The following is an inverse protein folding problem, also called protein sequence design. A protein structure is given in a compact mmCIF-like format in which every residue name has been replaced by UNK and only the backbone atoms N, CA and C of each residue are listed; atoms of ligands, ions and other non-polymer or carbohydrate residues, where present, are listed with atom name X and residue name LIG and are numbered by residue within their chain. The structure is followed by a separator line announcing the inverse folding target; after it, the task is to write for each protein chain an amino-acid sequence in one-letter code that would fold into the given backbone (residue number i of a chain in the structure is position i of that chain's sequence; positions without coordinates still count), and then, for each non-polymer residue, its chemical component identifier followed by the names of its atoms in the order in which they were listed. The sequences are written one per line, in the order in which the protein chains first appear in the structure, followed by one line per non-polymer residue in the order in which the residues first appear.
data_IF_326261884974
#
_entry.id   IF_326261884974
#
_cell.length_a   1.000
_cell.length_b   1.000
_cell.length_c   1.000
_cell.angle_alpha   90.00
_cell.angle_beta   90.00
_cell.angle_gamma   90.00
#
_symmetry.space_group_name_H-M   'P 1'
#
loop_
_entity.id
_entity.type
_entity.pdbx_description
1 polymer ?
#
# COMPACT_ATOMS: atom_id res chain seq x y z
N UNK A 1 10.70 -16.89 6.57
CA UNK A 1 10.82 -15.96 4.97
C UNK A 1 9.69 -16.07 4.71
N UNK A 2 8.65 -17.02 4.95
CA UNK A 2 7.30 -16.76 4.31
C UNK A 2 6.28 -15.97 5.00
N UNK A 3 6.82 -15.62 6.19
CA UNK A 3 5.59 -14.04 6.52
C UNK A 3 6.08 -13.32 6.00
N UNK A 4 7.36 -12.65 5.48
CA UNK A 4 7.98 -11.58 5.01
C UNK A 4 7.13 -10.73 3.99
N UNK A 5 6.39 -11.63 3.05
CA UNK A 5 6.18 -11.33 1.38
C UNK A 5 4.10 -11.22 1.44
N UNK A 6 4.17 -11.02 2.91
CA UNK A 6 2.27 -11.21 3.14
C UNK A 6 2.03 -9.67 2.93
N UNK A 7 2.95 -8.73 2.88
CA UNK A 7 2.21 -7.29 3.12
C UNK A 7 2.72 -6.07 2.51
N UNK A 8 3.26 -6.21 1.66
CA UNK A 8 3.36 -5.24 0.70
C UNK A 8 2.28 -4.87 -0.89
N UNK A 9 2.46 -4.30 -1.50
CA UNK A 9 1.37 -4.06 -2.41
C UNK A 9 -0.09 -3.23 -2.56
N UNK A 10 0.29 -2.04 -2.47
CA UNK A 10 -0.81 -1.09 -3.02
C UNK A 10 -0.67 -0.72 -4.48
N UNK A 11 -1.27 -0.99 -5.42
CA UNK A 11 -0.74 -0.65 -6.72
C UNK A 11 -1.73 0.19 -7.41
N UNK A 12 -1.55 0.83 -8.40
CA UNK A 12 -1.76 2.02 -9.47
C UNK A 12 -3.57 1.35 -10.17
N UNK A 13 -3.29 2.36 -11.23
CA UNK A 13 -4.66 3.29 -11.68
C UNK A 13 -5.32 2.70 -12.82
N UNK A 14 -6.20 3.17 -13.27
CA UNK A 14 -6.72 3.92 -14.66
C UNK A 14 -8.19 4.53 -14.11
N UNK A 15 -8.18 6.05 -14.27
CA UNK A 15 -9.20 6.70 -13.99
C UNK A 15 -10.62 6.63 -14.65
N UNK A 16 -11.51 7.86 -14.52
CA UNK A 16 -12.58 8.38 -14.70
C UNK A 16 -14.00 8.28 -13.86
N UNK A 17 -14.33 8.85 -12.81
CA UNK A 17 -15.56 9.27 -12.39
C UNK A 17 -15.62 10.26 -11.52
N UNK A 18 -17.09 11.23 -11.69
CA UNK A 18 -17.57 12.08 -10.97
C UNK A 18 -17.11 12.62 -9.58
N UNK A 19 -17.02 13.74 -8.90
CA UNK A 19 -17.31 13.97 -7.29
C UNK A 19 -18.74 13.45 -7.36
N UNK A 20 -18.74 12.82 -6.09
CA UNK A 20 -20.18 12.18 -5.33
C UNK A 20 -19.84 12.54 -4.05
N UNK A 21 -20.46 13.38 -3.37
CA UNK A 21 -20.62 13.80 -2.17
C UNK A 21 -20.34 12.48 -0.81
N UNK A 22 -19.59 12.57 -0.08
CA UNK A 22 -19.23 11.40 1.08
C UNK A 22 -20.29 11.68 2.33
N UNK A 23 -20.94 10.77 3.20
CA UNK A 23 -21.94 11.04 3.89
C UNK A 23 -20.60 11.06 5.30
N UNK A 24 -20.80 12.10 6.07
CA UNK A 24 -20.14 12.58 7.45
C UNK A 24 -20.39 11.63 8.37
N UNK A 25 -19.92 11.07 9.35
CA UNK A 25 -19.99 11.39 10.60
C UNK A 25 -18.78 10.67 11.19
N UNK A 26 -17.30 10.77 11.34
CA UNK A 26 -16.45 9.85 11.54
C UNK A 26 -15.58 11.14 12.44
N UNK A 27 -15.46 11.12 13.26
CA UNK A 27 -14.33 12.03 14.26
C UNK A 27 -13.10 11.77 13.05
N UNK A 28 -12.93 13.07 12.25
CA UNK A 28 -11.35 13.26 11.83
C UNK A 28 -10.13 13.08 12.58
N UNK A 29 -9.48 11.85 12.50
CA UNK A 29 -8.32 12.04 12.96
C UNK A 29 -7.74 13.48 12.37
N UNK A 30 -7.11 14.09 13.23
CA UNK A 30 -6.38 15.12 12.39
C UNK A 30 -5.41 15.19 11.62
N UNK A 31 -5.68 14.90 10.78
CA UNK A 31 -4.36 14.62 9.39
C UNK A 31 -3.05 15.90 9.26
N UNK A 32 -1.76 15.15 10.17
CA UNK A 32 -0.72 16.12 10.26
C UNK A 32 -0.55 16.64 9.23
N UNK A 33 0.01 18.33 9.15
CA UNK A 33 0.20 19.53 8.57
C UNK A 33 1.76 18.85 8.20
N UNK A 34 2.69 18.80 9.33
CA UNK A 34 3.99 18.36 8.98
C UNK A 34 4.35 16.86 9.40
N UNK A 35 4.99 16.25 8.78
CA UNK A 35 5.88 14.74 9.32
C UNK A 35 7.56 14.84 9.68
N UNK A 36 7.94 14.24 10.20
CA UNK A 36 8.84 13.80 10.20
C UNK A 36 9.36 12.47 10.37
N UNK A 37 9.29 11.68 9.36
CA UNK A 37 9.71 10.26 8.96
C UNK A 37 10.80 9.75 9.53
N UNK A 38 10.60 8.33 10.33
CA UNK A 38 11.99 7.71 10.62
C UNK A 38 12.45 7.59 9.51
N UNK A 39 14.20 8.00 9.77
CA UNK A 39 15.18 7.58 8.25
C UNK A 39 16.16 7.05 8.96
N UNK A 40 16.53 5.70 8.55
CA UNK A 40 17.49 4.74 9.55
C UNK A 40 18.53 4.78 8.50
N UNK A 41 20.09 4.90 9.27
CA UNK A 41 21.18 4.51 8.40
C UNK A 41 21.78 3.41 9.10
N UNK A 42 22.43 2.85 7.96
CA UNK A 42 23.43 1.65 8.36
C UNK A 42 24.66 2.02 7.82
N UNK A 43 25.73 1.32 8.72
CA UNK A 43 27.01 2.11 7.83
C UNK A 43 27.76 0.41 8.62
N UNK A 44 28.76 0.75 6.89
CA UNK A 44 29.84 -0.48 7.19
C UNK A 44 31.56 -0.42 6.20
N UNK A 45 31.88 -0.99 5.95
CA UNK A 45 33.38 -0.70 5.21
C UNK A 45 33.38 -0.12 3.99
N UNK A 46 32.28 -0.35 3.11
CA UNK A 46 31.66 0.03 2.06
C UNK A 46 30.71 1.14 1.72
N UNK A 47 30.39 1.52 2.94
CA UNK A 47 29.78 3.20 2.56
C UNK A 47 28.75 2.93 3.69
N UNK A 48 27.46 3.74 3.10
CA UNK A 48 26.36 3.86 4.43
C UNK A 48 25.19 3.24 2.81
N UNK A 49 23.86 3.26 4.01
CA UNK A 49 22.53 2.48 3.35
C UNK A 49 21.75 3.59 4.00
N UNK A 50 20.84 4.52 3.33
CA UNK A 50 19.76 5.14 4.31
C UNK A 50 18.30 4.48 3.79
N UNK A 51 17.94 3.83 4.74
CA UNK A 51 16.40 3.31 4.72
C UNK A 51 15.17 4.12 5.08
N UNK A 52 14.68 4.48 4.43
CA UNK A 52 13.32 5.50 4.50
C UNK A 52 12.15 4.71 4.16
N UNK A 53 11.10 4.79 5.32
CA UNK A 53 9.65 4.18 4.73
C UNK A 53 8.85 5.12 3.97
N UNK A 54 8.39 4.42 3.00
CA UNK A 54 7.16 5.52 2.17
C UNK A 54 6.04 4.79 2.47
N UNK A 55 4.51 6.15 2.02
CA UNK A 55 3.86 5.93 1.95
C UNK A 55 3.23 6.03 0.70
N UNK A 56 2.54 5.14 -0.50
CA UNK A 56 2.15 5.33 -1.74
C UNK A 56 1.14 6.40 -2.05
N UNK A 57 -0.06 6.76 -0.90
CA UNK A 57 -0.95 7.52 -1.17
C UNK A 57 -1.13 8.39 0.22
N UNK A 58 -0.24 9.75 -0.15
CA UNK A 58 -0.57 11.02 0.83
C UNK A 58 -1.65 12.07 0.84
N UNK A 59 -2.16 12.31 2.02
CA UNK A 59 -3.21 13.68 1.41
C UNK A 59 -2.04 15.12 0.92
N UNK A 60 -2.81 15.55 -0.36
CA UNK A 60 -1.56 15.97 -1.08
C UNK A 60 -0.83 17.53 -0.19
N UNK A 61 -0.90 17.88 1.14
CA UNK A 61 -0.96 19.07 1.66
C UNK A 61 0.13 18.97 2.96
N UNK A 62 0.30 17.50 2.78
CA UNK A 62 1.38 16.90 4.35
C UNK A 62 2.33 17.38 3.75
N UNK A 63 3.76 18.07 4.59
CA UNK A 63 4.68 18.38 4.55
C UNK A 63 5.55 17.30 5.31
N UNK A 64 6.58 16.44 4.19
CA UNK A 64 7.45 15.29 4.95
C UNK A 64 8.67 15.25 4.64
N UNK A 65 8.92 16.24 4.36
CA UNK A 65 11.00 16.16 3.45
C UNK A 65 11.24 17.04 4.80
N UNK A 66 12.42 16.27 5.53
CA UNK A 66 13.28 16.85 6.59
C UNK A 66 14.18 16.82 5.77
N UNK A 67 15.40 17.96 7.17
CA UNK A 67 16.95 18.51 6.38
C UNK A 67 17.69 17.06 6.40
N UNK A 68 17.49 16.28 7.07
CA UNK A 68 18.16 14.72 6.87
C UNK A 68 18.23 14.22 6.15
N UNK A 69 16.54 14.01 5.81
CA UNK A 69 16.14 13.28 4.42
C UNK A 69 16.88 14.14 3.24
N UNK A 70 16.87 15.20 2.68
CA UNK A 70 17.51 16.20 1.92
C UNK A 70 18.87 15.72 2.20
N UNK A 71 19.43 15.59 2.86
CA UNK A 71 21.21 15.54 3.48
C UNK A 71 21.12 14.10 2.63
N UNK A 72 20.12 12.94 3.23
CA UNK A 72 20.41 11.45 3.04
C UNK A 72 20.58 11.36 1.22
N UNK A 73 19.52 11.84 0.69
CA UNK A 73 19.15 11.74 -0.77
C UNK A 73 20.76 12.53 -1.67
N UNK A 74 20.40 13.65 -1.21
CA UNK A 74 22.04 14.70 -1.77
C UNK A 74 23.03 14.21 -1.78
N UNK A 75 23.49 13.32 -0.90
CA UNK A 75 24.82 13.20 -0.72
C UNK A 75 24.67 11.01 -0.91
N UNK A 76 23.28 10.36 -1.18
CA UNK A 76 23.64 9.43 -1.98
C UNK A 76 23.77 8.86 -3.07
N UNK A 77 24.90 7.97 -3.81
CA UNK A 77 25.16 7.77 -5.31
C UNK A 77 24.50 7.15 -6.26
N UNK A 78 23.19 6.78 -5.26
CA UNK A 78 22.31 5.56 -5.75
C UNK A 78 20.45 5.75 -5.26
N UNK A 79 19.43 5.89 -5.86
CA UNK A 79 18.09 5.51 -5.60
C UNK A 79 17.73 4.04 -5.38
N UNK A 80 17.12 3.50 -4.33
CA UNK A 80 16.71 1.99 -4.56
C UNK A 80 15.31 2.70 -4.11
N UNK A 81 14.21 1.72 -5.25
CA UNK A 81 12.83 1.62 -4.85
C UNK A 81 12.29 0.27 -4.96
N UNK A 82 11.25 0.15 -4.38
CA UNK A 82 10.39 -1.40 -4.25
C UNK A 82 10.39 -2.12 -6.01
N UNK A 83 9.79 -1.03 -7.01
CA UNK A 83 9.26 -0.99 -8.16
C UNK A 83 10.60 -0.03 -9.24
N UNK A 84 11.23 -0.45 -10.16
CA UNK A 84 11.86 0.49 -10.93
C UNK A 84 10.76 1.00 -11.62
N UNK A 85 10.40 2.50 -10.98
CA UNK A 85 8.75 3.11 -11.75
C UNK A 85 9.32 3.56 -13.46
N UNK A 86 10.71 3.20 -13.65
CA UNK A 86 10.99 3.95 -15.20
C UNK A 86 10.24 2.96 -16.19
N UNK A 87 9.02 1.87 -15.58
CA UNK A 87 8.68 0.83 -16.77
C UNK A 87 7.20 0.94 -16.13
N UNK A 88 6.99 1.89 -15.33
CA UNK A 88 5.16 1.68 -14.53
C UNK A 88 4.29 2.52 -15.58
N UNK A 89 4.33 2.58 -16.82
CA UNK A 89 3.33 3.35 -17.93
C UNK A 89 2.51 2.44 -18.09
N UNK A 90 0.82 2.39 -17.74
CA UNK A 90 -0.20 1.77 -17.64
C UNK A 90 -0.43 0.97 -18.64
N UNK A 91 0.00 1.47 -20.00
CA UNK A 91 -0.06 0.64 -21.54
C UNK A 91 0.94 -0.53 -21.10
N UNK A 92 1.83 0.09 -21.13
CA UNK A 92 2.60 -1.66 -20.74
C UNK A 92 2.36 -2.52 -19.78
N UNK A 93 1.96 -2.08 -18.43
CA UNK A 93 1.48 -3.19 -17.54
C UNK A 93 0.25 -3.80 -17.47
N UNK A 94 -0.95 -2.87 -17.91
CA UNK A 94 -1.73 -3.63 -18.22
C UNK A 94 -2.21 -4.81 -18.58
N UNK A 95 -1.67 -4.81 -19.36
CA UNK A 95 -1.98 -6.35 -20.49
C UNK A 95 -1.02 -7.68 -19.60
N UNK A 96 -0.25 -7.48 -18.63
CA UNK A 96 0.22 -8.34 -17.44
C UNK A 96 -1.04 -8.17 -16.55
N UNK A 97 -1.24 -7.62 -16.57
CA UNK A 97 -2.54 -7.20 -15.04
C UNK A 97 -3.96 -8.03 -15.45
N UNK A 98 -4.41 -8.20 -16.30
CA UNK A 98 -5.09 -8.60 -16.93
C UNK A 98 -4.69 -9.98 -17.13
N UNK A 99 -3.93 -10.47 -17.72
CA UNK A 99 -3.14 -11.74 -18.33
C UNK A 99 -3.30 -12.67 -16.30
N UNK A 100 -2.39 -12.08 -15.52
CA UNK A 100 -2.40 -12.61 -14.21
C UNK A 100 -3.21 -12.37 -13.27
N UNK A 101 -4.12 -11.35 -13.41
CA UNK A 101 -5.00 -11.06 -12.32
C UNK A 101 -6.74 -10.87 -12.57
N UNK A 102 -7.00 -11.98 -13.92
CA UNK A 102 -7.96 -12.21 -14.42
C UNK A 102 -8.58 -13.81 -14.02
N UNK A 103 -9.48 -14.36 -13.61
CA UNK A 103 -10.20 -16.07 -14.17
C UNK A 103 -10.03 -16.48 -15.26
N UNK A 104 -9.82 -17.79 -15.71
CA UNK A 104 -10.19 -18.22 -17.33
C UNK A 104 -11.80 -18.35 -17.12
N UNK A 105 -13.24 -17.97 -17.92
CA UNK A 105 -14.10 -17.70 -18.67
C UNK A 105 -15.14 -18.82 -17.17
N UNK A 106 -14.47 -20.11 -17.23
CA UNK A 106 -15.57 -21.27 -16.22
C UNK A 106 -14.93 -20.93 -15.04
N UNK A 107 -14.11 -20.11 -14.30
CA UNK A 107 -14.15 -20.02 -12.90
C UNK A 107 -14.34 -18.34 -12.48
N UNK A 108 -15.03 -18.51 -11.39
CA UNK A 108 -15.41 -16.90 -10.85
C UNK A 108 -14.64 -16.58 -9.42
N UNK A 109 -14.40 -15.80 -9.08
CA UNK A 109 -14.02 -15.01 -7.56
C UNK A 109 -14.72 -15.38 -6.39
N UNK A 110 -16.02 -15.88 -7.31
CA UNK A 110 -16.73 -16.93 -5.88
C UNK A 110 -16.46 -18.10 -5.70
N UNK A 111 -16.16 -18.87 -6.00
CA UNK A 111 -15.33 -19.92 -6.59
C UNK A 111 -14.50 -20.56 -6.06
N UNK A 112 -13.24 -19.13 -5.71
CA UNK A 112 -12.01 -19.20 -5.25
C UNK A 112 -12.39 -18.67 -3.51
N UNK A 113 -13.15 -17.95 -3.56
CA UNK A 113 -13.35 -17.32 -1.97
C UNK A 113 -14.62 -18.12 -1.25
N UNK A 114 -15.71 -18.81 -2.06
CA UNK A 114 -16.75 -19.54 -1.37
C UNK A 114 -17.77 -18.35 -0.68
N UNK A 115 -19.28 -18.54 -1.21
CA UNK A 115 -19.72 -17.51 -0.67
C UNK A 115 -20.25 -16.49 -0.02
N UNK A 116 -20.20 -16.70 1.65
CA UNK A 116 -19.70 -15.62 2.69
C UNK A 116 -18.50 -15.05 2.13
N UNK A 117 -17.39 -15.19 1.96
CA UNK A 117 -16.62 -14.50 2.04
C UNK A 117 -16.44 -13.26 0.67
N UNK A 118 -17.48 -13.65 -0.36
CA UNK A 118 -17.61 -13.30 -1.61
C UNK A 118 -18.42 -12.56 -1.39
N UNK A 119 -19.32 -12.59 -0.64
CA UNK A 119 -20.74 -11.68 -0.59
C UNK A 119 -20.47 -10.77 0.52
N UNK A 120 -19.32 -10.45 1.44
CA UNK A 120 -18.43 -9.47 2.19
C UNK A 120 -18.13 -9.01 1.29
N UNK A 121 -17.56 -9.21 0.22
CA UNK A 121 -16.21 -8.36 -0.36
C UNK A 121 -16.93 -7.67 -1.24
N UNK A 122 -18.14 -8.25 -1.92
CA UNK A 122 -19.29 -7.73 -2.72
C UNK A 122 -20.06 -6.34 -2.33
N UNK A 123 -20.44 -6.75 -0.88
CA UNK A 123 -20.60 -5.51 -0.37
C UNK A 123 -19.66 -4.34 -0.05
N UNK A 124 -18.70 -4.86 0.84
CA UNK A 124 -17.22 -3.98 1.08
C UNK A 124 -16.83 -3.21 -0.34
N UNK A 125 -17.41 -3.76 -1.48
CA UNK A 125 -17.29 -3.24 -2.98
C UNK A 125 -18.41 -1.97 -3.63
N UNK A 126 -19.86 -2.61 -2.69
CA UNK A 126 -20.34 -1.25 -3.05
C UNK A 126 -20.39 -0.37 -2.15
N UNK A 127 -19.62 -0.47 -1.17
CA UNK A 127 -19.51 0.81 -0.52
C UNK A 127 -18.83 1.81 -0.89
N UNK A 128 -17.86 1.16 -1.78
CA UNK A 128 -16.74 2.10 -3.00
C UNK A 128 -17.26 1.98 -4.00
N UNK A 129 -18.32 1.49 -3.87
CA UNK A 129 -19.07 2.27 -5.52
C UNK A 129 -18.37 1.02 -6.79
N UNK A 130 -17.70 0.08 -5.78
CA UNK A 130 -17.65 -1.02 -7.57
C UNK A 130 -18.81 -2.17 -7.59
N UNK A 131 -19.19 -2.26 -8.71
CA UNK A 131 -20.12 -3.12 -8.54
C UNK A 131 -19.95 -4.55 -8.85
N UNK A 132 -20.44 -5.62 -8.47
CA UNK A 132 -20.17 -6.77 -7.89
C UNK A 132 -19.89 -7.38 -9.28
N UNK A 133 -20.16 -7.28 -10.62
CA UNK A 133 -19.88 -7.86 -11.76
C UNK A 133 -18.45 -7.23 -12.26
N UNK A 134 -17.88 -6.08 -11.26
CA UNK A 134 -16.47 -5.80 -12.09
C UNK A 134 -15.44 -6.58 -11.05
N UNK A 135 -15.91 -7.28 -9.86
CA UNK A 135 -15.72 -8.20 -9.06
C UNK A 135 -15.31 -9.86 -9.47
N UNK A 136 -16.06 -10.17 -10.64
CA UNK A 136 -16.68 -11.27 -10.69
C UNK A 136 -15.30 -12.05 -11.33
N UNK A 137 -14.64 -11.65 -11.88
CA UNK A 137 -14.20 -12.26 -12.90
C UNK A 137 -12.33 -12.14 -12.69
N UNK A 138 -12.29 -11.18 -11.14
CA UNK A 138 -10.83 -10.97 -11.00
C UNK A 138 -10.33 -12.50 -9.79
N UNK A 139 -9.30 -12.46 -9.66
CA UNK A 139 -8.36 -13.18 -9.09
C UNK A 139 -8.38 -12.59 -7.46
N UNK A 140 -8.54 -13.09 -6.27
CA UNK A 140 -8.55 -12.77 -5.18
C UNK A 140 -7.57 -11.72 -4.96
N UNK A 141 -6.69 -11.20 -5.53
CA UNK A 141 -5.43 -10.40 -4.91
C UNK A 141 -5.73 -9.21 -6.02
N UNK A 142 -6.15 -8.86 -7.49
CA UNK A 142 -6.70 -8.27 -7.96
C UNK A 142 -7.98 -6.96 -7.63
N UNK A 143 -8.59 -8.16 -7.06
CA UNK A 143 -10.01 -7.57 -6.17
C UNK A 143 -9.40 -7.49 -4.61
N UNK A 144 -8.78 -7.38 -4.28
CA UNK A 144 -8.37 -6.61 -2.94
C UNK A 144 -7.13 -5.34 -3.14
N UNK A 145 -6.65 -5.54 -4.00
CA UNK A 145 -5.44 -4.36 -4.20
C UNK A 145 -6.37 -3.46 -4.98
N UNK A 146 -7.37 -3.59 -5.95
CA UNK A 146 -8.35 -2.48 -6.46
C UNK A 146 -8.94 -2.01 -5.44
N UNK A 147 -9.90 -3.06 -4.61
CA UNK A 147 -10.56 -2.09 -3.69
C UNK A 147 -9.49 -1.28 -2.57
N UNK A 148 -8.65 -1.50 -1.69
CA UNK A 148 -8.01 -1.11 -1.15
C UNK A 148 -7.77 0.32 -1.83
N UNK A 149 -7.11 0.47 -2.95
CA UNK A 149 -7.00 1.92 -3.69
C UNK A 149 -8.06 3.09 -4.09
N UNK A 150 -9.28 2.10 -4.33
CA UNK A 150 -10.35 2.82 -4.36
C UNK A 150 -10.98 3.39 -3.22
N UNK A 151 -10.38 2.45 -2.34
CA UNK A 151 -11.19 3.12 -0.51
C UNK A 151 -10.25 4.51 -0.60
N UNK A 152 -8.81 4.10 -0.60
CA UNK A 152 -7.50 5.29 -0.21
C UNK A 152 -7.88 6.62 -1.01
N UNK A 153 -8.48 6.56 -2.53
CA UNK A 153 -8.79 7.87 -3.13
C UNK A 153 -10.21 8.46 -2.56
N UNK A 154 -10.95 7.26 -2.61
CA UNK A 154 -11.78 7.93 -1.69
C UNK A 154 -12.41 8.55 -0.70
N UNK A 155 -11.05 8.28 0.27
CA UNK A 155 -10.46 9.21 1.35
C UNK A 155 -9.83 10.34 1.34
N UNK A 156 -9.31 11.04 0.25
CA UNK A 156 -9.03 12.33 -0.38
C UNK A 156 -7.48 12.20 -0.44
N UNK A 157 -6.83 10.73 -0.40
CA UNK A 157 -5.84 10.28 -0.50
C UNK A 157 -5.26 10.66 -2.01
N UNK A 158 -3.86 10.92 -2.58
CA UNK A 158 -3.49 11.20 -3.70
C UNK A 158 -2.15 10.18 -3.99
N UNK A 159 -2.53 8.80 -4.80
CA UNK A 159 -0.89 8.46 -5.13
C UNK A 159 0.07 9.25 -6.10
N UNK A 160 0.01 11.01 -6.73
CA UNK A 160 1.16 11.37 -7.02
C UNK A 160 1.39 12.25 -6.32
N UNK A 161 0.95 12.42 -5.04
CA UNK A 161 1.16 13.04 -3.22
C UNK A 161 2.24 12.26 -2.44
N UNK A 162 2.26 10.78 -3.20
CA UNK A 162 2.66 9.80 -2.53
C UNK A 162 4.21 9.90 -2.49
N UNK A 163 5.39 9.57 -1.46
CA UNK A 163 6.00 9.28 -1.09
C UNK A 163 7.11 9.11 -2.16
N UNK A 164 6.96 7.84 -2.89
CA UNK A 164 7.52 7.07 -3.78
C UNK A 164 7.10 7.78 -4.97
N UNK A 165 6.53 8.72 -5.31
CA UNK A 165 6.52 9.75 -6.90
C UNK A 165 7.62 10.49 -6.05
N UNK A 166 7.33 10.89 -5.37
CA UNK A 166 7.94 12.83 -4.92
C UNK A 166 9.00 12.38 -4.67
N UNK A 167 9.84 11.33 -4.06
CA UNK A 167 11.50 10.94 -4.19
C UNK A 167 11.72 10.79 -5.52
N UNK A 168 11.19 9.93 -6.05
CA UNK A 168 11.68 9.56 -7.60
C UNK A 168 11.37 10.79 -8.59
N UNK A 169 10.33 11.58 -8.64
CA UNK A 169 10.71 13.04 -9.46
C UNK A 169 12.05 13.63 -8.84
N UNK A 170 12.04 13.79 -7.33
CA UNK A 170 13.47 14.60 -6.88
C UNK A 170 14.73 13.76 -7.49
N UNK A 171 14.86 12.72 -8.00
CA UNK A 171 16.53 11.96 -7.75
C UNK A 171 16.22 11.82 -9.26
N UNK A 172 15.04 12.18 -10.11
CA UNK A 172 15.41 12.78 -11.50
C UNK A 172 16.15 13.85 -11.88
N UNK A 173 15.62 14.49 -11.36
CA UNK A 173 15.79 16.36 -11.34
C UNK A 173 17.34 16.54 -10.78
N UNK A 174 17.83 15.54 -9.61
CA UNK A 174 19.36 15.51 -9.48
C UNK A 174 19.97 14.74 -10.40
N UNK A 175 19.61 13.81 -11.58
CA UNK A 175 20.56 12.92 -12.15
C UNK A 175 20.59 11.93 -11.09
N UNK A 176 20.53 11.31 -10.47
CA UNK A 176 20.86 10.34 -9.12
C UNK A 176 19.95 9.02 -10.23
N UNK A 177 20.98 7.90 -10.09
CA UNK A 177 20.41 6.67 -10.66
C UNK A 177 19.79 5.91 -9.82
N UNK A 178 18.25 5.71 -10.53
CA UNK A 178 17.36 5.17 -9.87
C UNK A 178 16.70 3.65 -10.61
N UNK A 179 17.09 2.66 -9.63
CA UNK A 179 17.03 1.10 -9.59
C UNK A 179 15.51 0.59 -8.75
N UNK A 180 14.81 -0.27 -9.05
CA UNK A 180 13.97 -1.35 -8.17
C UNK A 180 14.64 -2.46 -7.71
N UNK A 181 14.20 -2.50 -7.27
CA UNK A 181 14.32 -4.61 -6.20
C UNK A 181 13.62 -4.95 -6.96
N UNK A 182 12.45 -5.02 -7.55
CA UNK A 182 12.03 -5.85 -8.62
C UNK A 182 11.35 -5.07 -9.62
N UNK A 183 10.88 -5.80 -11.10
CA UNK A 183 10.38 -5.20 -12.32
C UNK A 183 8.89 -5.12 -11.48
N UNK A 184 7.76 -4.45 -12.36
CA UNK A 184 6.24 -4.64 -12.51
C UNK A 184 5.89 -5.78 -12.28
N UNK A 185 6.63 -6.62 -13.40
CA UNK A 185 6.16 -8.35 -13.91
C UNK A 185 6.13 -8.88 -12.59
N UNK A 186 7.42 -8.99 -12.11
CA UNK A 186 8.40 -9.70 -10.96
C UNK A 186 6.78 -9.89 -9.60
N UNK A 187 6.73 -8.11 -9.63
CA UNK A 187 5.70 -8.22 -8.60
C UNK A 187 4.62 -8.85 -9.05
N UNK A 188 3.61 -8.38 -10.04
CA UNK A 188 2.68 -9.08 -10.05
C UNK A 188 2.68 -10.67 -10.53
N UNK A 189 3.47 -11.16 -10.88
CA UNK A 189 4.07 -12.71 -10.85
C UNK A 189 3.64 -12.86 -9.08
N UNK A 190 4.25 -12.27 -8.28
CA UNK A 190 4.14 -12.59 -6.54
C UNK A 190 2.68 -12.87 -6.06
N UNK A 191 1.81 -11.62 -6.81
CA UNK A 191 0.57 -11.29 -6.43
C UNK A 191 -0.44 -12.31 -7.06
N UNK A 192 0.79 -12.67 -8.07
CA UNK A 192 -0.26 -13.80 -8.64
C UNK A 192 -0.21 -14.81 -8.18
N UNK A 193 0.49 -15.68 -7.32
CA UNK A 193 0.63 -16.62 -6.57
C UNK A 193 0.29 -16.52 -5.08
N UNK A 194 -0.46 -15.49 -4.89
CA UNK A 194 -1.82 -15.84 -3.55
C UNK A 194 -2.91 -16.29 -4.28
N UNK A 195 -3.14 -17.34 -4.27
CA UNK A 195 -3.99 -18.18 -4.37
C UNK A 195 -4.56 -19.33 -3.22
N UNK A 196 -5.47 -20.46 -3.45
CA UNK A 196 -6.02 -21.10 -2.08
C UNK A 196 -6.35 -19.67 -0.70
N UNK A 197 -5.91 -20.83 0.05
CA UNK A 197 -6.00 -19.84 1.30
C UNK A 197 -5.15 -18.68 1.39
N UNK A 198 -4.04 -18.53 1.04
CA UNK A 198 -2.99 -17.12 0.99
C UNK A 198 -4.53 -15.75 0.14
N UNK A 199 -4.92 -16.20 -0.99
CA UNK A 199 -5.82 -15.29 -1.50
C UNK A 199 -6.81 -15.21 -0.96
N UNK A 200 -7.71 -16.25 -0.11
CA UNK A 200 -8.64 -15.96 0.96
C UNK A 200 -8.61 -15.03 1.79
N UNK A 201 -7.04 -15.24 2.30
CA UNK A 201 -6.37 -14.37 3.47
C UNK A 201 -6.72 -13.07 3.56
N UNK A 202 -5.92 -12.92 2.25
CA UNK A 202 -5.59 -11.41 1.43
C UNK A 202 -6.88 -10.62 0.92
N UNK A 203 -8.24 -11.40 1.01
CA UNK A 203 -9.49 -10.93 0.71
C UNK A 203 -10.19 -10.99 1.91
N UNK A 204 -9.87 -11.74 2.89
CA UNK A 204 -10.47 -11.06 4.09
C UNK A 204 -10.26 -10.24 4.89
N UNK A 205 -8.65 -9.70 5.01
CA UNK A 205 -8.17 -8.79 5.15
C UNK A 205 -8.51 -7.42 4.66
N UNK A 206 -8.70 -7.23 3.38
CA UNK A 206 -9.21 -6.45 3.08
C UNK A 206 -10.12 -5.74 3.03
N UNK A 207 -11.33 -6.97 3.45
CA UNK A 207 -12.71 -6.64 3.78
C UNK A 207 -12.70 -6.03 5.28
N UNK A 208 -12.49 -6.10 6.40
CA UNK A 208 -12.11 -6.44 7.27
C UNK A 208 -11.56 -4.81 7.42
N UNK A 209 -10.79 -4.35 7.01
CA UNK A 209 -9.67 -2.94 6.69
C UNK A 209 -10.37 -1.89 6.15
N UNK A 210 -11.12 -2.40 5.20
CA UNK A 210 -12.36 -1.15 4.41
C UNK A 210 -13.10 -0.81 5.14
N UNK A 211 -13.62 -1.59 6.72
CA UNK A 211 -14.83 -0.78 6.99
C UNK A 211 -14.16 -0.30 8.07
N UNK A 212 -13.05 -0.13 8.75
CA UNK A 212 -12.17 0.85 9.47
C UNK A 212 -11.00 1.27 8.35
N UNK A 213 -11.22 2.05 7.36
CA UNK A 213 -10.07 2.00 6.48
C UNK A 213 -9.68 3.62 6.65
N UNK A 214 -10.46 4.16 7.07
CA UNK A 214 -10.23 6.04 7.31
C UNK A 214 -9.51 5.92 9.10
N UNK A 215 -9.40 5.51 9.64
CA UNK A 215 -8.87 4.91 11.18
C UNK A 215 -7.94 4.38 11.21
N UNK A 216 -7.68 3.48 9.99
CA UNK A 216 -6.52 2.44 10.26
C UNK A 216 -5.46 3.24 9.51
N UNK A 217 -5.72 4.02 8.58
CA UNK A 217 -4.95 4.79 7.78
C UNK A 217 -4.28 6.14 8.69
N UNK A 218 -5.45 6.48 9.69
CA UNK A 218 -5.01 7.68 9.96
C UNK A 218 -4.00 7.62 11.39
N UNK A 219 -4.44 6.23 12.09
CA UNK A 219 -3.41 5.60 12.76
C UNK A 219 -1.95 5.53 12.66
N UNK A 220 -1.84 4.66 11.40
CA UNK A 220 -0.31 4.58 10.07
C UNK A 220 0.22 6.61 9.75
N UNK A 221 -0.48 6.92 9.38
CA UNK A 221 0.09 8.10 8.85
C UNK A 221 0.65 8.93 9.92
N UNK A 222 -0.45 8.62 11.27
CA UNK A 222 0.34 9.82 12.54
C UNK A 222 1.70 8.91 13.23
N UNK A 223 1.58 7.46 12.87
CA UNK A 223 2.57 6.35 13.48
C UNK A 223 3.93 7.19 12.71
N UNK A 224 3.77 6.96 10.98
CA UNK A 224 4.90 7.40 10.44
C UNK A 224 5.63 8.91 10.43
N UNK A 225 4.42 9.65 10.59
CA UNK A 225 4.67 11.22 10.57
C UNK A 225 5.25 11.86 11.95
N UNK A 226 4.96 10.68 12.70
CA UNK A 226 6.19 11.05 14.09
C UNK A 226 7.96 10.51 14.06
N UNK A 227 7.86 9.73 13.43
CA UNK A 227 9.05 8.98 12.95
C UNK A 227 9.29 8.15 14.17
N UNK A 228 8.41 7.90 15.36
CA UNK A 228 8.66 7.04 16.57
C UNK A 228 8.58 5.26 15.79
N UNK A 229 9.78 4.85 15.92
CA UNK A 229 9.80 3.21 15.59
C UNK A 229 8.90 2.32 16.51
N UNK A 230 8.30 3.01 17.66
CA UNK A 230 7.81 1.95 18.28
C UNK A 230 6.22 2.41 18.03
N UNK A 231 5.64 3.41 17.89
CA UNK A 231 4.33 3.70 17.56
C UNK A 231 4.52 2.80 15.84
N UNK A 232 4.86 3.10 14.93
CA UNK A 232 5.27 2.76 14.19
C UNK A 232 4.75 0.95 14.03
N UNK A 233 5.79 0.11 14.74
CA UNK A 233 5.53 -1.35 15.17
C UNK A 233 4.36 -1.07 15.46
N UNK A 234 4.18 -0.72 16.85
CA UNK A 234 2.42 -0.53 17.62
C UNK A 234 1.27 -0.72 16.39
N UNK A 235 1.56 0.02 15.47
CA UNK A 235 0.37 0.51 14.06
C UNK A 235 0.35 -0.56 12.98
N UNK A 236 1.79 -0.84 12.75
CA UNK A 236 1.87 -2.06 11.76
C UNK A 236 1.38 -3.14 11.90
N UNK A 237 1.98 -3.25 13.19
CA UNK A 237 1.39 -4.88 13.84
C UNK A 237 0.01 -5.18 14.32
N UNK A 238 -0.90 -5.39 13.57
CA UNK A 238 -2.47 -5.73 14.01
C UNK A 238 -2.49 -6.69 14.27
N UNK A 239 -1.62 -7.74 14.00
CA UNK A 239 -2.50 -9.42 14.14
C UNK A 239 -2.40 -10.03 14.99
N UNK A 240 -2.59 -9.87 16.64
CA UNK A 240 -2.18 -10.23 17.78
C UNK A 240 -3.57 -10.26 17.61
N UNK A 241 -4.35 -11.06 18.43
CA UNK A 241 -5.57 -11.20 19.32
C UNK A 241 -5.33 -10.26 20.59
N UNK A 242 -6.06 -8.79 21.55
CA UNK A 242 -5.94 -8.18 21.63
C UNK A 242 -5.64 -8.50 23.28
N UNK A 243 -4.98 -10.04 23.25
CA UNK A 243 -4.72 -10.57 24.88
C UNK A 243 -3.76 -10.71 25.26
N UNK A 244 -2.59 -10.55 24.46
CA UNK A 244 -0.86 -10.66 25.19
C UNK A 244 -0.82 -9.31 25.90
N UNK A 245 -0.97 -9.80 27.37
CA UNK A 245 -0.44 -8.92 28.59
C UNK A 245 1.21 -9.01 27.83
N UNK A 246 1.62 -8.22 28.49
CA UNK A 246 3.28 -7.89 28.44
C UNK A 246 3.72 -8.22 29.93
N UNK A 247 4.38 -9.79 29.91
CA UNK A 247 4.81 -10.30 30.57
C UNK A 247 6.51 -9.14 30.89
N UNK A 248 6.39 -8.15 31.74
CA UNK A 248 7.55 -8.19 32.19
C UNK A 248 8.76 -9.08 32.63
N UNK A 249 9.64 -9.40 31.84
CA UNK A 249 11.01 -9.92 32.62
C UNK A 249 12.40 -8.94 32.00
N UNK A 250 13.24 -8.65 33.03
CA UNK A 250 13.75 -7.62 33.04
C UNK A 250 14.86 -9.10 32.83
N UNK A 251 15.62 -9.08 32.34
CA UNK A 251 17.43 -9.62 32.49
C UNK A 251 18.55 -8.69 31.37
#
# INVERSE_FOLDING_TARGET
MLHLLRRLWLVLLLGLAPAHAQPADQPAITTPTKATPALWRATGPAGAIYLFGTIHLLPPALAWRTPAYEQALTTSNRLMLELDERNLNPAVLQPTILRLGLLPEDRSLRDELGDELYNQLSDAGAQVGVPEVTLRRMRPWLAAVSLSAIAATRMGLNPEAGVDRAILTQANALGLPVEGLETADEQFVHLSRLDGDAGRALVKQTVDDLRDARTLFDRLLVAWASGDPVLLERNWWTGQPKNRRSSTRNC
#
